data_IF_994338941569
#
_entry.id   IF_994338941569
#
_cell.length_a   1.000
_cell.length_b   1.000
_cell.length_c   1.000
_cell.angle_alpha   90.00
_cell.angle_beta   90.00
_cell.angle_gamma   90.00
#
_symmetry.space_group_name_H-M   'P 1'
#
loop_
_entity.id
_entity.type
_entity.pdbx_description
1 polymer ?
#
# COMPACT_ATOMS: atom_id res chain seq x y z
N UNK A 1 17.61 81.77 8.08
CA UNK A 1 16.85 80.57 6.91
C UNK A 1 17.17 79.51 7.38
N UNK A 2 16.32 78.71 8.25
CA UNK A 2 16.98 77.25 8.61
C UNK A 2 15.83 76.47 7.64
N UNK A 3 15.73 75.40 7.37
CA UNK A 3 15.32 74.53 6.36
C UNK A 3 15.46 73.29 7.29
N UNK A 4 14.07 72.52 7.79
CA UNK A 4 13.44 71.74 8.29
C UNK A 4 13.51 70.25 7.19
N UNK A 5 14.42 69.50 7.28
CA UNK A 5 14.30 68.23 6.12
C UNK A 5 13.39 67.20 7.20
N UNK A 6 12.05 67.13 6.69
CA UNK A 6 11.56 66.07 7.55
C UNK A 6 11.44 65.16 6.81
N UNK A 7 12.18 63.96 7.31
CA UNK A 7 12.36 62.79 7.00
C UNK A 7 11.00 61.67 7.71
N UNK A 8 10.37 61.37 6.28
CA UNK A 8 9.26 60.59 6.18
C UNK A 8 9.66 59.28 6.76
N UNK A 9 9.57 58.44 7.61
CA UNK A 9 9.73 56.92 7.83
C UNK A 9 8.60 55.74 7.61
N UNK A 10 8.64 55.96 6.02
CA UNK A 10 7.29 54.77 5.75
C UNK A 10 7.74 53.21 6.70
N UNK A 11 6.95 53.25 7.68
CA UNK A 11 6.94 51.93 8.08
C UNK A 11 6.11 50.82 7.38
N UNK A 12 7.05 50.05 6.26
CA UNK A 12 6.20 49.02 6.03
C UNK A 12 5.55 47.96 6.49
N UNK A 13 4.79 48.27 7.08
CA UNK A 13 4.23 46.85 7.71
C UNK A 13 3.86 45.60 7.18
N UNK A 14 4.77 44.60 6.74
CA UNK A 14 4.81 43.63 7.03
C UNK A 14 3.99 42.66 7.13
N UNK A 15 2.36 42.52 7.01
CA UNK A 15 1.72 41.40 7.47
C UNK A 15 2.05 40.28 7.04
N UNK A 16 2.80 39.67 8.04
CA UNK A 16 3.34 37.98 7.92
C UNK A 16 2.18 37.42 8.24
N UNK A 17 1.42 37.18 7.05
CA UNK A 17 0.10 35.63 7.38
C UNK A 17 0.54 35.13 8.17
N UNK A 18 0.68 34.49 9.30
CA UNK A 18 0.82 33.44 9.51
C UNK A 18 0.00 32.18 8.73
N UNK A 19 0.53 32.01 7.63
CA UNK A 19 0.11 30.32 6.97
C UNK A 19 -0.18 29.25 8.52
N UNK A 20 -1.73 28.93 8.08
CA UNK A 20 -2.39 27.80 8.86
C UNK A 20 -1.51 26.63 8.97
N UNK A 21 -0.95 26.36 9.87
CA UNK A 21 -0.47 24.74 9.82
C UNK A 21 -1.10 23.45 10.25
N UNK A 22 -0.92 22.35 9.78
CA UNK A 22 -2.42 21.47 9.54
C UNK A 22 -1.06 19.73 10.46
N UNK A 23 -1.57 19.28 11.30
CA UNK A 23 -0.82 18.17 12.06
C UNK A 23 -1.39 17.00 11.12
N UNK A 24 -0.90 16.44 10.22
CA UNK A 24 -1.76 15.28 9.51
C UNK A 24 -0.68 14.05 10.46
N UNK A 25 -1.85 13.05 10.57
CA UNK A 25 -1.46 11.85 11.57
C UNK A 25 -2.69 10.62 11.20
N UNK A 26 -2.22 9.67 11.17
CA UNK A 26 -3.45 8.30 11.68
C UNK A 26 -3.76 8.61 13.13
N UNK A 27 -5.41 8.72 13.53
CA UNK A 27 -6.34 8.77 14.26
C UNK A 27 -7.56 7.99 13.78
N UNK A 28 -7.29 7.21 13.95
CA UNK A 28 -8.67 5.95 13.46
C UNK A 28 -9.62 6.45 15.10
N UNK A 29 -10.75 6.55 14.79
CA UNK A 29 -11.86 6.55 15.50
C UNK A 29 -12.55 5.58 15.88
N UNK A 30 -12.72 5.49 17.35
CA UNK A 30 -13.38 4.12 17.75
C UNK A 30 -15.03 3.97 17.65
N UNK A 31 -15.39 3.07 16.67
CA UNK A 31 -16.96 2.73 16.58
C UNK A 31 -17.23 2.87 15.33
N UNK A 32 -16.06 3.36 14.45
CA UNK A 32 -16.41 3.83 13.05
C UNK A 32 -15.74 2.36 12.17
N UNK A 33 -16.09 2.59 11.71
CA UNK A 33 -15.64 1.46 9.93
C UNK A 33 -15.72 1.58 8.53
N UNK A 34 -14.40 1.57 8.22
CA UNK A 34 -14.28 1.82 6.20
C UNK A 34 -14.31 0.58 5.67
N UNK A 35 -14.83 1.32 4.70
CA UNK A 35 -14.42 0.42 3.25
C UNK A 35 -13.39 1.00 2.42
N UNK A 36 -12.24 -0.31 2.18
CA UNK A 36 -11.11 0.01 1.27
C UNK A 36 -11.14 -0.58 0.44
N UNK A 37 -11.09 -0.12 -0.90
CA UNK A 37 -10.52 -0.24 -2.38
C UNK A 37 -9.37 -0.13 -2.74
N UNK A 38 -8.62 -1.53 -3.11
CA UNK A 38 -7.35 -1.29 -3.50
C UNK A 38 -7.54 -1.65 -4.81
N UNK A 39 -7.03 -1.17 -6.09
CA UNK A 39 -6.93 -1.94 -7.67
C UNK A 39 -5.61 -1.65 -8.24
N UNK A 40 -4.92 -2.44 -8.63
CA UNK A 40 -3.47 -2.40 -9.64
C UNK A 40 -4.15 -2.87 -10.84
N UNK A 41 -3.47 -1.97 -11.84
CA UNK A 41 -3.57 -2.31 -12.95
C UNK A 41 -1.81 -2.24 -13.47
N UNK A 42 -1.55 -3.29 -14.00
CA UNK A 42 -0.04 -3.35 -14.62
C UNK A 42 0.40 -4.00 -16.02
N UNK A 43 0.96 -3.47 -16.56
CA UNK A 43 1.55 -4.27 -18.06
C UNK A 43 3.22 -4.53 -17.34
N UNK A 44 3.70 -5.77 -17.82
CA UNK A 44 5.11 -6.43 -17.26
C UNK A 44 5.72 -6.70 -18.35
N UNK A 45 6.33 -6.68 -19.17
CA UNK A 45 7.54 -7.07 -20.04
C UNK A 45 8.73 -7.73 -20.00
N UNK A 46 8.88 -8.96 -20.31
CA UNK A 46 10.14 -9.76 -19.90
C UNK A 46 10.43 -10.01 -20.99
N UNK A 47 12.17 -10.01 -21.16
CA UNK A 47 12.84 -10.56 -22.33
C UNK A 47 13.43 -12.06 -21.09
N UNK A 48 13.45 -13.09 -21.87
CA UNK A 48 13.91 -14.32 -21.14
C UNK A 48 14.49 -15.14 -22.74
N UNK A 49 16.23 -15.32 -22.52
CA UNK A 49 16.73 -15.78 -23.71
C UNK A 49 16.23 -15.06 -24.90
N UNK A 50 16.18 -14.42 -25.06
CA UNK A 50 15.60 -13.45 -26.08
C UNK A 50 14.14 -13.01 -26.72
N UNK A 51 13.62 -14.40 -26.51
CA UNK A 51 12.40 -14.08 -25.93
C UNK A 51 11.33 -13.33 -25.37
N UNK A 52 10.39 -12.08 -25.80
CA UNK A 52 9.56 -11.27 -25.10
C UNK A 52 8.60 -12.08 -24.75
N UNK A 53 8.23 -11.57 -23.13
CA UNK A 53 6.83 -11.91 -22.81
C UNK A 53 6.23 -10.47 -22.11
N UNK A 54 5.19 -10.46 -22.85
CA UNK A 54 4.01 -9.61 -22.70
C UNK A 54 3.18 -10.08 -21.43
N UNK A 55 2.51 -9.32 -20.39
CA UNK A 55 2.02 -9.95 -19.39
C UNK A 55 0.81 -8.37 -19.00
N UNK A 56 -0.20 -8.41 -19.14
CA UNK A 56 -1.29 -7.45 -18.18
C UNK A 56 -1.76 -8.34 -17.31
N UNK A 57 -1.78 -7.72 -16.10
CA UNK A 57 -2.44 -7.69 -15.21
C UNK A 57 -3.21 -6.74 -14.18
N UNK A 58 -4.39 -6.83 -13.79
CA UNK A 58 -5.41 -6.03 -12.83
C UNK A 58 -5.73 -7.33 -11.64
N UNK A 59 -5.38 -6.29 -10.42
CA UNK A 59 -5.53 -7.23 -9.07
C UNK A 59 -6.12 -6.51 -8.41
N UNK A 60 -7.13 -6.68 -7.67
CA UNK A 60 -8.48 -5.97 -6.72
C UNK A 60 -8.70 -6.08 -5.85
N UNK A 61 -8.32 -5.69 -4.44
CA UNK A 61 -8.32 -6.02 -3.00
C UNK A 61 -9.81 -4.86 -2.55
N UNK A 62 -10.95 -5.61 -1.62
CA UNK A 62 -11.96 -4.53 -1.02
C UNK A 62 -11.70 -5.38 0.18
N UNK A 63 -11.67 -4.37 1.61
CA UNK A 63 -11.95 -5.01 2.46
C UNK A 63 -12.49 -3.81 3.93
N UNK A 64 -12.33 -4.34 4.58
CA UNK A 64 -13.45 -3.26 5.91
C UNK A 64 -12.33 -3.35 7.30
N UNK A 65 -12.01 -1.95 7.27
CA UNK A 65 -11.74 -1.69 8.80
C UNK A 65 -12.90 -1.36 9.89
N UNK A 66 -12.86 -2.54 11.07
CA UNK A 66 -13.80 -1.82 12.04
C UNK A 66 -12.97 -1.80 13.44
N UNK A 67 -13.28 -0.59 13.81
CA UNK A 67 -11.88 0.13 14.93
C UNK A 67 -12.95 -0.09 15.99
N UNK A 68 -12.23 -0.73 17.10
CA UNK A 68 -13.00 -0.64 18.37
C UNK A 68 -11.51 0.17 19.49
N UNK A 69 -11.68 0.56 20.43
CA UNK A 69 -10.89 1.11 21.66
C UNK A 69 -10.01 -0.24 22.21
N UNK A 70 -8.88 -0.28 21.91
CA UNK A 70 -7.60 -0.89 22.59
C UNK A 70 -7.48 -0.73 24.21
N UNK A 71 -6.26 -1.18 24.50
CA UNK A 71 -6.02 -0.79 25.52
C UNK A 71 -4.79 0.39 25.85
N UNK A 72 -4.44 1.32 26.86
CA UNK A 72 -4.04 2.48 26.99
C UNK A 72 -3.62 3.25 25.36
N UNK A 73 -5.08 3.59 24.79
CA UNK A 73 -5.27 4.65 23.85
C UNK A 73 -4.89 3.91 22.38
N UNK A 74 -4.53 2.26 22.87
CA UNK A 74 -4.02 1.73 21.56
C UNK A 74 -5.70 1.64 20.70
N UNK A 75 -5.44 1.53 19.36
CA UNK A 75 -6.91 0.76 18.52
C UNK A 75 -6.68 -0.48 18.12
N UNK A 76 -8.29 -1.62 18.45
CA UNK A 76 -7.68 -2.85 18.13
C UNK A 76 -8.53 -2.50 16.65
N UNK A 77 -8.08 -2.91 15.41
CA UNK A 77 -8.67 -3.18 14.05
C UNK A 77 -8.76 -4.29 13.25
N UNK A 78 -10.54 -5.10 13.18
CA UNK A 78 -10.40 -5.92 12.90
C UNK A 78 -10.74 -5.73 11.14
N UNK A 79 -9.45 -6.19 10.52
CA UNK A 79 -9.47 -6.32 9.14
C UNK A 79 -10.23 -7.35 7.99
N UNK A 80 -11.56 -7.53 7.35
CA UNK A 80 -12.07 -8.50 6.85
C UNK A 80 -11.94 -8.09 5.34
N UNK A 81 -11.76 -9.45 4.45
CA UNK A 81 -11.82 -9.26 3.25
C UNK A 81 -12.83 -9.56 2.31
N UNK A 82 -13.28 -7.89 1.92
CA UNK A 82 -14.52 -8.58 1.24
C UNK A 82 -14.83 -8.86 -0.10
N UNK A 83 -13.82 -8.34 -0.95
CA UNK A 83 -13.54 -9.22 -1.97
C UNK A 83 -12.11 -9.04 -2.72
N UNK A 84 -11.52 -10.32 -3.49
CA UNK A 84 -10.31 -10.21 -3.98
C UNK A 84 -10.40 -11.18 -5.54
N UNK A 85 -9.74 -10.40 -6.77
CA UNK A 85 -9.82 -10.29 -7.65
C UNK A 85 -8.49 -10.40 -8.55
N UNK A 86 -8.07 -11.35 -9.31
CA UNK A 86 -7.26 -11.17 -10.24
C UNK A 86 -7.40 -11.35 -11.62
N UNK A 87 -7.23 -10.94 -12.49
CA UNK A 87 -7.09 -11.01 -14.16
C UNK A 87 -5.83 -10.88 -14.70
N UNK A 88 -5.38 -11.55 -15.46
CA UNK A 88 -4.18 -11.80 -15.63
C UNK A 88 -4.33 -12.54 -17.52
N UNK A 89 -3.35 -11.51 -18.59
CA UNK A 89 -3.68 -11.77 -19.64
C UNK A 89 -1.72 -11.89 -20.64
N UNK A 90 -1.12 -13.05 -20.83
CA UNK A 90 -0.08 -13.40 -20.88
C UNK A 90 -0.01 -14.37 -22.21
N UNK A 91 0.75 -14.57 -23.09
CA UNK A 91 0.81 -15.36 -24.60
C UNK A 91 -0.55 -15.84 -24.90
N UNK A 92 -1.60 -14.88 -24.98
CA UNK A 92 -3.12 -15.14 -25.50
C UNK A 92 -3.73 -15.85 -24.75
N UNK A 93 -3.20 -16.31 -23.15
CA UNK A 93 -3.99 -17.12 -22.14
C UNK A 93 -4.40 -15.94 -21.23
N UNK A 94 -6.09 -16.51 -21.28
CA UNK A 94 -6.24 -15.17 -20.25
C UNK A 94 -6.48 -16.50 -18.60
N UNK A 95 -6.32 -15.98 -17.47
CA UNK A 95 -6.39 -16.85 -15.88
C UNK A 95 -7.39 -15.05 -15.49
N UNK A 96 -8.58 -16.01 -14.61
CA UNK A 96 -9.02 -14.88 -13.67
C UNK A 96 -9.76 -15.82 -12.36
N UNK A 97 -9.11 -15.17 -11.49
CA UNK A 97 -9.54 -15.23 -9.94
C UNK A 97 -10.55 -14.28 -9.62
N UNK A 98 -11.73 -14.63 -8.99
CA UNK A 98 -12.27 -14.12 -8.26
C UNK A 98 -12.45 -14.87 -6.77
N UNK A 99 -12.30 -13.96 -5.78
CA UNK A 99 -13.04 -14.80 -4.64
C UNK A 99 -14.77 -14.95 -4.38
N UNK A 100 -15.61 -14.20 -5.11
CA UNK A 100 -16.62 -14.37 -5.63
C UNK A 100 -17.29 -15.79 -6.20
N UNK A 101 -16.21 -16.29 -7.21
CA UNK A 101 -16.98 -17.22 -7.72
C UNK A 101 -17.29 -18.81 -6.82
N UNK A 102 -18.21 -19.50 -6.99
CA UNK A 102 -18.80 -20.21 -6.24
C UNK A 102 -18.22 -21.32 -7.02
N UNK A 103 -17.96 -21.22 -8.20
CA UNK A 103 -17.25 -22.75 -8.76
C UNK A 103 -16.52 -23.69 -7.68
N UNK A 104 -17.09 -25.01 -7.36
CA UNK A 104 -16.22 -25.69 -6.63
C UNK A 104 -15.27 -26.39 -7.07
N UNK A 105 -15.56 -26.58 -8.79
CA UNK A 105 -14.90 -27.52 -9.67
C UNK A 105 -13.48 -26.83 -10.28
N UNK A 106 -12.78 -25.40 -10.07
CA UNK A 106 -11.92 -24.74 -10.21
C UNK A 106 -11.10 -24.53 -8.71
N UNK A 107 -10.09 -25.05 -8.76
CA UNK A 107 -8.70 -24.19 -7.82
C UNK A 107 -8.94 -22.89 -7.87
N UNK A 108 -9.17 -22.52 -7.21
CA UNK A 108 -9.18 -20.79 -6.94
C UNK A 108 -8.63 -20.59 -5.62
N UNK A 109 -7.35 -20.04 -5.45
CA UNK A 109 -6.74 -19.43 -4.21
C UNK A 109 -6.91 -18.38 -3.44
N UNK A 110 -8.30 -17.57 -3.87
CA UNK A 110 -8.91 -16.45 -3.58
C UNK A 110 -10.56 -17.02 -2.38
N UNK A 111 -11.23 -18.12 -2.53
CA UNK A 111 -12.23 -18.42 -2.57
C UNK A 111 -12.06 -18.27 -1.00
N UNK A 112 -11.29 -18.87 0.02
CA UNK A 112 -10.85 -18.76 1.14
C UNK A 112 -10.30 -17.51 2.05
N UNK A 113 -10.19 -16.29 0.87
CA UNK A 113 -10.15 -14.87 1.87
C UNK A 113 -11.44 -14.66 1.49
N UNK A 114 -12.39 -14.28 0.81
CA UNK A 114 -13.40 -14.08 1.58
C UNK A 114 -14.29 -14.46 2.73
N UNK A 115 -14.37 -12.71 3.34
CA UNK A 115 -15.44 -12.92 4.71
C UNK A 115 -13.91 -13.34 5.66
N UNK A 116 -12.50 -13.79 5.34
CA UNK A 116 -11.13 -13.89 6.09
C UNK A 116 -11.07 -12.58 6.93
N UNK A 117 -10.78 -12.92 8.22
CA UNK A 117 -10.85 -12.02 9.38
C UNK A 117 -8.90 -12.09 10.02
N UNK A 118 -8.52 -10.86 9.83
CA UNK A 118 -7.17 -11.02 11.03
C UNK A 118 -7.28 -9.75 12.07
N UNK A 119 -6.26 -9.46 12.92
CA UNK A 119 -6.45 -8.55 14.29
C UNK A 119 -5.00 -7.72 14.12
N UNK A 120 -5.06 -6.24 14.23
CA UNK A 120 -3.86 -5.27 14.27
C UNK A 120 -4.60 -4.62 15.40
N UNK A 121 -3.41 -3.98 16.05
CA UNK A 121 -3.32 -3.24 17.28
C UNK A 121 -2.34 -2.16 16.67
N UNK A 122 -3.37 -0.95 16.81
CA UNK A 122 -2.44 0.11 16.08
C UNK A 122 -2.33 1.15 17.58
N UNK A 123 -0.92 1.14 17.65
CA UNK A 123 -0.57 2.20 18.84
C UNK A 123 -0.64 3.95 18.63
N UNK A 124 -0.53 4.53 19.50
CA UNK A 124 -1.18 6.02 19.22
C UNK A 124 -0.08 6.84 18.08
N UNK A 125 0.73 6.10 17.78
CA UNK A 125 1.76 6.96 16.92
C UNK A 125 1.43 6.45 15.75
N UNK A 126 0.74 5.11 15.06
CA UNK A 126 -0.13 4.76 13.28
C UNK A 126 1.14 3.31 13.76
N UNK A 127 2.05 3.24 14.57
CA UNK A 127 2.45 2.11 14.69
C UNK A 127 1.57 0.79 14.51
N UNK A 128 1.62 -0.44 14.38
CA UNK A 128 1.54 -1.57 14.25
C UNK A 128 2.14 -2.45 15.61
N UNK A 129 1.37 -2.41 16.67
CA UNK A 129 1.79 -3.33 17.76
C UNK A 129 1.79 -4.88 17.52
N UNK A 130 0.67 -5.75 16.90
CA UNK A 130 0.36 -6.76 16.69
C UNK A 130 -0.29 -7.07 15.55
N UNK A 131 -0.25 -8.38 14.61
CA UNK A 131 -1.29 -9.09 13.82
C UNK A 131 -1.30 -10.38 14.29
N UNK A 132 -3.12 -10.84 13.96
CA UNK A 132 -3.11 -11.69 14.91
C UNK A 132 -4.48 -12.54 14.19
N UNK A 133 -4.70 -14.18 14.00
CA UNK A 133 -5.86 -14.46 12.98
C UNK A 133 -5.28 -15.07 11.40
N UNK A 134 -3.74 -14.50 11.45
CA UNK A 134 -3.29 -14.85 10.03
C UNK A 134 -3.40 -16.86 9.80
N UNK A 135 -3.10 -17.23 11.05
CA UNK A 135 -2.90 -18.63 10.53
C UNK A 135 -4.05 -19.07 10.32
N UNK A 136 -5.03 -18.87 11.24
CA UNK A 136 -6.63 -19.13 10.80
C UNK A 136 -7.18 -18.59 9.06
N UNK A 137 -6.39 -17.87 8.71
CA UNK A 137 -7.42 -17.19 7.68
C UNK A 137 -6.04 -18.43 6.86
N UNK A 138 -4.82 -18.51 6.48
CA UNK A 138 -3.96 -19.42 5.58
C UNK A 138 -5.17 -21.02 6.21
N UNK A 139 -5.35 -21.80 6.73
CA UNK A 139 -6.10 -22.72 7.18
C UNK A 139 -7.08 -22.86 6.08
N UNK A 140 -7.92 -21.70 6.47
CA UNK A 140 -8.79 -21.22 5.53
C UNK A 140 -8.46 -21.57 3.88
N UNK A 141 -7.54 -20.92 3.40
CA UNK A 141 -7.26 -21.42 2.29
C UNK A 141 -6.44 -21.98 1.63
N UNK A 142 -6.25 -22.51 2.59
CA UNK A 142 -5.29 -24.05 2.33
C UNK A 142 -6.80 -25.15 2.17
N UNK A 143 -7.80 -25.34 3.24
CA UNK A 143 -9.13 -26.32 2.85
C UNK A 143 -9.80 -26.19 1.73
N UNK A 144 -9.42 -24.63 1.24
CA UNK A 144 -10.41 -24.65 0.13
C UNK A 144 -9.61 -24.87 -1.28
N UNK A 145 -8.16 -24.68 -1.15
CA UNK A 145 -7.61 -25.37 -2.85
C UNK A 145 -7.75 -27.02 -2.98
N UNK A 146 -7.43 -27.78 -1.58
CA UNK A 146 -7.92 -29.07 -1.47
C UNK A 146 -8.46 -29.89 -0.73
N UNK A 147 -8.82 -30.89 -0.68
CA UNK A 147 -9.23 -32.31 0.52
C UNK A 147 -7.88 -33.14 0.90
N UNK A 148 -7.61 -33.36 0.42
CA UNK A 148 -6.50 -33.72 0.34
C UNK A 148 -5.17 -33.57 1.84
N UNK A 149 -5.15 -33.66 2.99
CA UNK A 149 -4.50 -33.39 3.99
C UNK A 149 -2.89 -32.91 3.76
N UNK A 150 -2.39 -33.73 3.21
CA UNK A 150 -0.97 -34.05 3.03
C UNK A 150 -0.65 -32.39 1.82
N UNK A 151 -1.54 -32.44 0.96
CA UNK A 151 -1.35 -31.12 0.31
C UNK A 151 -1.65 -30.04 0.76
N UNK A 152 -2.82 -30.04 1.62
CA UNK A 152 -3.64 -28.64 2.69
C UNK A 152 -2.92 -28.49 2.98
N UNK A 153 -1.60 -29.04 3.62
CA UNK A 153 -0.28 -28.64 4.63
C UNK A 153 0.38 -28.14 3.69
N UNK A 154 0.79 -28.78 2.37
CA UNK A 154 1.83 -27.88 1.56
C UNK A 154 1.73 -26.93 1.21
N UNK A 155 0.24 -26.58 0.94
CA UNK A 155 -0.83 -24.99 0.40
C UNK A 155 -0.26 -24.10 1.40
N UNK A 156 -0.60 -24.42 2.94
CA UNK A 156 -0.63 -23.73 3.62
C UNK A 156 0.82 -23.01 3.97
N UNK A 157 1.93 -24.48 4.24
CA UNK A 157 3.12 -23.63 3.90
C UNK A 157 3.79 -22.97 3.35
N UNK A 158 3.52 -23.21 2.15
CA UNK A 158 3.92 -21.65 0.64
C UNK A 158 3.20 -20.56 0.84
N UNK A 159 1.89 -20.67 1.36
CA UNK A 159 1.20 -19.08 1.79
C UNK A 159 1.76 -18.41 2.77
N UNK A 160 2.25 -19.53 3.95
CA UNK A 160 2.83 -18.67 4.95
C UNK A 160 3.94 -17.96 4.57
N UNK A 161 4.65 -18.45 3.62
CA UNK A 161 6.10 -17.31 2.99
C UNK A 161 5.45 -16.49 2.91
N UNK A 162 4.26 -16.41 1.96
CA UNK A 162 4.14 -14.73 1.69
C UNK A 162 3.35 -14.58 2.21
N UNK A 163 2.59 -14.77 3.07
CA UNK A 163 1.56 -14.31 4.07
C UNK A 163 1.41 -14.31 5.71
N UNK A 164 2.79 -14.44 6.33
CA UNK A 164 3.05 -14.87 7.63
C UNK A 164 2.87 -13.25 8.31
N UNK A 165 1.97 -13.30 9.60
CA UNK A 165 1.65 -12.31 10.21
C UNK A 165 2.63 -10.98 10.19
N UNK A 166 3.98 -11.21 10.33
CA UNK A 166 5.02 -10.05 10.40
C UNK A 166 4.95 -9.24 8.66
N UNK A 167 4.71 -10.03 8.07
CA UNK A 167 4.61 -9.62 6.05
C UNK A 167 3.36 -8.84 6.15
N UNK A 168 2.21 -9.33 6.80
CA UNK A 168 1.62 -8.22 6.60
C UNK A 168 1.15 -7.19 7.56
N UNK A 169 1.90 -7.60 8.88
CA UNK A 169 2.21 -6.26 9.68
C UNK A 169 3.28 -5.17 9.19
N UNK A 170 4.17 -5.79 8.64
CA UNK A 170 5.07 -4.46 7.63
C UNK A 170 4.71 -3.86 6.64
N UNK A 171 3.60 -4.82 5.51
CA UNK A 171 2.62 -4.11 4.37
C UNK A 171 2.03 -3.41 5.00
N UNK A 172 1.06 -3.34 6.49
CA UNK A 172 0.18 -2.83 6.57
C UNK A 172 0.93 -1.55 7.75
N UNK A 173 1.91 -1.59 8.10
CA UNK A 173 2.63 -0.67 8.82
C UNK A 173 3.52 0.52 7.38
N UNK A 174 3.71 0.18 6.29
CA UNK A 174 4.46 0.67 5.11
C UNK A 174 3.12 1.98 4.74
N UNK A 175 2.25 1.25 4.68
CA UNK A 175 0.89 1.33 3.82
C UNK A 175 0.68 2.30 4.68
N UNK A 176 0.47 2.72 6.57
CA UNK A 176 -0.15 3.86 6.88
C UNK A 176 1.56 4.64 7.13
N UNK A 177 2.56 4.29 6.69
CA UNK A 177 3.49 5.62 6.72
C UNK A 177 3.48 6.71 5.86
N UNK A 178 3.10 7.36 5.80
CA UNK A 178 2.97 8.66 4.70
C UNK A 178 2.91 9.78 5.77
N UNK A 179 2.51 10.06 7.07
CA UNK A 179 2.51 11.38 7.88
C UNK A 179 3.68 11.78 7.97
N UNK A 180 4.13 13.39 8.19
CA UNK A 180 5.05 13.94 8.30
C UNK A 180 5.18 13.58 10.57
N UNK A 181 6.68 13.64 10.83
CA UNK A 181 6.33 14.07 11.92
C UNK A 181 5.84 15.39 13.01
N UNK A 182 6.25 16.54 12.11
CA UNK A 182 5.72 17.68 12.51
C UNK A 182 4.51 18.84 12.25
N UNK A 183 3.82 19.51 12.15
CA UNK A 183 2.92 20.61 11.19
C UNK A 183 3.43 20.72 10.20
N UNK A 184 2.41 20.75 9.34
CA UNK A 184 2.91 21.62 8.02
C UNK A 184 1.98 21.81 7.17
N UNK A 185 2.87 23.03 6.69
CA UNK A 185 2.04 24.29 5.64
C UNK A 185 1.83 23.62 4.34
N UNK A 186 0.69 24.00 3.92
CA UNK A 186 0.89 24.14 2.44
C UNK A 186 2.03 25.13 1.89
N UNK A 187 2.56 23.28 0.75
CA UNK A 187 3.54 24.01 0.51
C UNK A 187 4.89 22.89 0.80
N UNK A 188 4.84 22.87 2.43
CA UNK A 188 5.75 21.44 2.83
C UNK A 188 5.81 20.31 1.93
N UNK A 189 7.30 20.02 2.07
CA UNK A 189 7.34 18.74 1.98
C UNK A 189 7.75 17.45 3.28
N UNK A 190 7.71 16.20 3.17
CA UNK A 190 8.74 15.43 4.02
C UNK A 190 8.83 14.24 2.99
N UNK A 191 9.85 13.44 3.37
CA UNK A 191 10.41 11.86 2.83
C UNK A 191 10.01 11.12 4.22
N UNK A 192 9.23 9.69 3.43
CA UNK A 192 9.45 8.56 4.51
C UNK A 192 9.88 7.87 3.34
N UNK A 193 10.39 6.68 4.30
CA UNK A 193 11.14 5.79 3.76
C UNK A 193 10.99 4.26 4.14
N UNK A 194 10.42 3.81 2.80
CA UNK A 194 9.83 2.21 3.61
C UNK A 194 10.47 0.86 2.87
N UNK A 195 10.67 0.00 3.83
CA UNK A 195 11.15 -1.05 3.22
C UNK A 195 9.97 -2.36 3.59
N UNK A 196 9.42 -2.92 2.03
CA UNK A 196 8.77 -4.46 2.02
C UNK A 196 9.43 -5.77 1.87
N UNK A 197 9.38 -6.19 2.48
CA UNK A 197 9.73 -7.42 2.46
C UNK A 197 9.15 -8.77 2.47
N UNK A 198 7.86 -8.39 1.12
CA UNK A 198 6.94 -9.43 0.34
C UNK A 198 7.55 -10.68 -0.40
N UNK A 199 6.92 -10.75 -1.53
CA UNK A 199 7.49 -11.52 -2.73
C UNK A 199 9.06 -11.54 -3.37
N UNK A 200 9.32 -10.36 -3.21
CA UNK A 200 10.29 -9.32 -3.98
C UNK A 200 10.82 -8.16 -2.30
N UNK A 201 12.19 -8.02 -2.17
CA UNK A 201 12.64 -6.73 -1.76
C UNK A 201 12.25 -5.76 -2.31
N UNK A 202 11.63 -4.35 -1.54
CA UNK A 202 11.22 -3.41 -2.32
C UNK A 202 11.59 -2.27 -1.31
N UNK A 203 12.51 -1.40 -0.96
CA UNK A 203 13.12 -0.01 -0.73
C UNK A 203 12.46 1.01 -1.39
N UNK A 204 11.09 1.95 -0.82
CA UNK A 204 11.19 3.53 -1.27
C UNK A 204 11.66 4.31 -0.53
N UNK A 205 11.90 5.25 -1.19
CA UNK A 205 12.05 6.77 -0.54
C UNK A 205 11.05 7.39 -1.08
N UNK A 206 10.08 8.47 -0.88
CA UNK A 206 9.09 8.90 -1.25
C UNK A 206 9.09 10.10 -0.56
N UNK A 207 8.72 11.39 -1.32
CA UNK A 207 8.58 12.95 -0.87
C UNK A 207 7.21 12.75 -1.06
N UNK A 208 6.21 13.41 -0.02
CA UNK A 208 5.26 14.25 -0.23
C UNK A 208 4.97 15.72 -0.05
N UNK A 209 4.65 16.24 -0.50
CA UNK A 209 4.23 17.83 -0.24
C UNK A 209 2.56 17.77 -0.46
N UNK A 210 2.42 18.46 0.70
CA UNK A 210 1.38 19.18 1.12
C UNK A 210 0.93 20.45 -0.01
N UNK A 211 -0.36 19.78 -0.94
CA UNK A 211 -0.25 20.61 -2.22
C UNK A 211 -1.81 21.67 -1.63
N UNK A 212 -2.78 21.18 -0.57
CA UNK A 212 -3.78 22.21 -0.70
C UNK A 212 -4.57 20.90 0.50
N UNK A 213 -5.66 21.97 1.31
CA UNK A 213 -6.89 21.42 2.49
C UNK A 213 -7.73 22.58 2.04
N UNK A 214 -8.69 21.73 2.05
CA UNK A 214 -9.96 22.23 1.50
C UNK A 214 -10.90 21.54 2.19
N UNK A 215 -11.87 21.55 2.52
CA UNK A 215 -13.22 21.21 3.39
C UNK A 215 -12.92 19.73 3.99
N UNK A 216 -11.53 19.73 5.02
CA UNK A 216 -11.25 19.01 5.94
C UNK A 216 -10.13 17.87 5.48
N UNK A 217 -10.20 18.14 3.68
CA UNK A 217 -8.99 16.91 3.04
C UNK A 217 -8.32 17.35 2.77
N UNK A 218 -6.61 16.66 2.96
CA UNK A 218 -5.73 17.20 2.67
C UNK A 218 -5.35 16.75 1.68
N UNK A 219 -4.60 17.30 0.24
CA UNK A 219 -3.98 16.92 -0.93
C UNK A 219 -2.52 16.96 -0.96
N UNK A 220 -2.22 15.47 -1.16
CA UNK A 220 -0.25 15.36 -0.99
C UNK A 220 -0.33 14.73 -2.79
N UNK A 221 0.67 15.83 -3.08
CA UNK A 221 1.92 15.28 -4.14
C UNK A 221 3.22 14.12 -3.34
N UNK A 222 2.62 13.30 -4.22
CA UNK A 222 3.51 11.95 -3.98
C UNK A 222 4.39 11.90 -5.59
N UNK A 223 6.13 11.62 -4.87
CA UNK A 223 6.93 11.67 -5.95
C UNK A 223 8.31 10.62 -4.64
N UNK A 224 8.09 9.24 -5.56
CA UNK A 224 9.08 8.68 -4.99
C UNK A 224 10.33 7.97 -5.64
N UNK A 225 11.15 6.91 -4.95
CA UNK A 225 12.24 6.18 -5.67
C UNK A 225 11.90 4.94 -5.25
N UNK A 226 11.98 4.29 -6.23
CA UNK A 226 11.78 2.17 -5.59
C UNK A 226 13.15 1.79 -6.11
N UNK A 227 13.68 1.00 -5.23
CA UNK A 227 14.59 -0.16 -5.88
C UNK A 227 14.43 -1.64 -5.11
N UNK A 228 14.62 -2.44 -6.05
CA UNK A 228 14.77 -3.40 -5.62
C UNK A 228 15.80 -3.98 -6.05
N UNK A 229 16.27 -4.81 -4.64
CA UNK A 229 18.04 -5.26 -4.95
C UNK A 229 18.12 -6.71 -3.74
N UNK A 230 18.20 -7.80 -4.31
CA UNK A 230 18.89 -9.30 -3.64
C UNK A 230 18.20 -9.94 -3.84
N UNK A 231 18.06 -11.39 -3.69
CA UNK A 231 17.82 -12.85 -3.01
C UNK A 231 16.38 -13.21 -2.75
N UNK A 232 15.22 -13.11 -3.39
CA UNK A 232 13.83 -13.99 -2.90
C UNK A 232 13.96 -15.03 -3.69
N UNK A 233 12.31 -15.76 -3.36
CA UNK A 233 11.85 -17.33 -3.50
C UNK A 233 10.61 -16.71 -3.93
N UNK A 234 10.24 -17.46 -5.55
CA UNK A 234 9.06 -17.23 -6.32
C UNK A 234 8.63 -18.34 -6.55
N UNK A 235 7.43 -18.70 -6.09
CA UNK A 235 6.81 -19.92 -6.89
C UNK A 235 8.13 -21.07 -6.97
N UNK A 236 8.93 -21.67 -5.78
CA UNK A 236 9.69 -22.66 -5.30
C UNK A 236 10.77 -22.42 -5.89
N UNK A 237 11.26 -21.28 -6.77
CA UNK A 237 12.43 -20.93 -7.96
C UNK A 237 13.50 -19.60 -6.80
N UNK A 238 14.89 -19.83 -6.63
CA UNK A 238 15.13 -19.13 -6.39
C UNK A 238 15.95 -17.74 -7.38
N UNK A 239 15.29 -16.01 -6.71
CA UNK A 239 15.54 -15.15 -8.04
C UNK A 239 16.32 -14.37 -7.43
N UNK A 240 17.29 -13.39 -8.38
CA UNK A 240 18.01 -12.26 -7.90
C UNK A 240 16.98 -11.51 -8.46
N UNK A 241 17.16 -9.95 -7.73
CA UNK A 241 16.46 -8.91 -8.65
C UNK A 241 17.19 -7.67 -8.33
N UNK A 242 17.50 -6.65 -9.37
CA UNK A 242 18.73 -5.44 -9.55
C UNK A 242 17.50 -4.27 -10.47
N UNK A 243 16.28 -4.26 -9.89
CA UNK A 243 15.21 -3.17 -10.49
C UNK A 243 15.49 -1.64 -9.93
N UNK A 244 15.24 -0.78 -10.52
CA UNK A 244 15.05 0.74 -9.92
C UNK A 244 13.62 1.19 -10.60
N UNK A 245 13.22 2.11 -9.64
CA UNK A 245 11.74 2.86 -10.50
C UNK A 245 11.50 3.94 -9.91
N UNK A 246 10.24 4.75 -10.18
CA UNK A 246 9.53 5.80 -9.69
C UNK A 246 8.22 5.70 -9.21
N UNK A 247 7.50 6.33 -8.18
CA UNK A 247 6.45 6.21 -7.97
C UNK A 247 6.02 7.79 -7.85
N UNK A 248 4.35 8.01 -8.46
CA UNK A 248 4.43 9.59 -8.54
C UNK A 248 3.21 9.49 -8.78
N UNK A 249 2.54 10.49 -8.44
CA UNK A 249 0.94 10.88 -8.29
C UNK A 249 0.05 11.68 -7.27
N UNK A 250 -0.88 11.44 -6.56
CA UNK A 250 -1.51 12.15 -5.61
C UNK A 250 -2.23 11.69 -4.87
N UNK A 251 -2.05 12.03 -3.77
CA UNK A 251 -3.38 11.35 -2.73
C UNK A 251 -3.57 11.87 -1.78
N UNK A 252 -5.22 11.69 -1.16
CA UNK A 252 -6.17 12.69 -0.48
C UNK A 252 -6.55 11.97 1.24
N UNK A 253 -6.33 12.44 2.12
CA UNK A 253 -6.32 12.33 3.60
C UNK A 253 -7.54 13.12 4.27
N UNK A 254 -8.79 12.54 4.78
CA UNK A 254 -9.43 13.07 5.99
C UNK A 254 -8.24 13.15 6.91
N UNK A 255 -8.23 15.00 7.10
CA UNK A 255 -7.06 15.27 8.33
C UNK A 255 -7.50 14.92 9.83
N UNK A 256 -8.51 15.13 10.02
CA UNK A 256 -9.35 14.15 11.10
C UNK A 256 -9.37 12.97 11.97
N UNK A 257 -8.84 12.07 10.57
CA UNK A 257 -8.88 10.71 11.04
C UNK A 257 -7.42 10.30 10.52
N UNK A 258 -7.18 10.96 9.45
CA UNK A 258 -5.33 10.70 8.72
C UNK A 258 -6.23 9.24 7.58
N UNK A 259 -7.41 9.47 7.47
CA UNK A 259 -7.95 7.95 6.77
C UNK A 259 -7.53 8.43 5.03
N UNK A 260 -7.01 7.67 4.34
CA UNK A 260 -6.52 7.62 2.64
C UNK A 260 -8.11 7.61 2.61
N UNK A 261 -8.64 8.65 1.73
CA UNK A 261 -9.80 9.17 0.83
C UNK A 261 -9.51 8.27 -0.58
N UNK A 262 -8.90 9.10 -1.38
CA UNK A 262 -8.18 8.60 -2.57
C UNK A 262 -6.99 8.23 -2.86
N UNK A 263 -6.38 7.84 -3.59
CA UNK A 263 -4.68 7.98 -3.80
C UNK A 263 -4.70 6.98 -5.42
N UNK A 264 -3.91 7.82 -6.27
CA UNK A 264 -3.96 7.18 -7.56
C UNK A 264 -2.41 7.98 -7.99
N UNK A 265 -1.40 6.64 -7.79
CA UNK A 265 -0.28 6.77 -8.01
C UNK A 265 0.51 5.72 -9.37
N UNK A 266 0.84 6.63 -10.28
CA UNK A 266 2.07 6.09 -11.06
C UNK A 266 3.23 5.22 -10.64
N UNK A 267 3.46 3.97 -11.02
CA UNK A 267 4.72 3.39 -10.69
C UNK A 267 5.73 2.90 -11.98
N UNK A 268 6.44 2.94 -11.90
CA UNK A 268 7.11 2.06 -13.11
C UNK A 268 8.25 1.99 -12.30
N UNK A 269 8.93 0.52 -13.20
CA UNK A 269 10.20 0.00 -12.19
C UNK A 269 10.90 -1.19 -13.32
N UNK A 270 12.46 -1.04 -13.72
CA UNK A 270 13.01 -1.76 -14.79
C UNK A 270 14.21 -2.25 -14.23
N UNK A 271 14.79 -2.86 -14.94
CA UNK A 271 16.03 -3.56 -14.42
C UNK A 271 16.33 -4.90 -15.30
N UNK A 272 16.68 -5.60 -14.24
CA UNK A 272 16.95 -7.27 -14.53
C UNK A 272 16.57 -7.86 -13.46
N UNK A 273 16.52 -9.06 -13.72
CA UNK A 273 15.93 -10.02 -12.79
C UNK A 273 16.93 -11.40 -13.08
N UNK A 274 17.77 -12.32 -12.04
CA UNK A 274 18.16 -13.96 -12.73
C UNK A 274 16.86 -14.47 -12.13
N UNK A 275 16.96 -15.90 -12.94
CA UNK A 275 16.28 -17.02 -12.73
C UNK A 275 16.83 -18.22 -12.81
N UNK A 276 17.00 -19.34 -11.97
CA UNK A 276 17.75 -20.72 -12.75
C UNK A 276 18.86 -20.45 -13.27
N UNK A 277 19.61 -18.95 -13.19
CA UNK A 277 20.82 -18.81 -14.07
C UNK A 277 20.96 -17.82 -14.97
N UNK A 278 19.76 -17.96 -15.66
CA UNK A 278 19.06 -16.65 -16.97
C UNK A 278 18.92 -15.70 -16.76
N UNK A 279 19.26 -14.59 -17.23
CA UNK A 279 18.99 -12.78 -17.24
C UNK A 279 17.51 -12.84 -18.19
N UNK A 280 16.90 -11.99 -17.17
CA UNK A 280 15.51 -11.62 -17.27
C UNK A 280 15.70 -10.04 -17.57
N UNK A 281 15.55 -9.32 -18.56
CA UNK A 281 15.14 -7.84 -18.44
C UNK A 281 13.29 -7.72 -18.13
N UNK A 282 13.42 -6.73 -17.37
CA UNK A 282 12.10 -6.46 -16.60
C UNK A 282 12.11 -5.05 -16.48
N UNK A 283 10.93 -4.93 -17.18
CA UNK A 283 9.89 -3.66 -17.31
C UNK A 283 8.55 -3.82 -16.50
N UNK A 284 8.06 -3.02 -15.95
CA UNK A 284 6.60 -2.88 -15.42
C UNK A 284 6.12 -1.80 -15.23
N UNK A 285 5.51 -1.23 -15.89
CA UNK A 285 3.67 -0.03 -15.51
C UNK A 285 3.23 -0.21 -14.90
N UNK A 286 2.68 0.19 -13.45
CA UNK A 286 1.31 0.54 -13.05
C UNK A 286 0.83 1.52 -12.68
N UNK A 287 -0.72 1.41 -12.50
CA UNK A 287 -1.37 2.56 -12.01
C UNK A 287 -2.23 1.74 -10.32
N UNK A 288 -1.96 2.44 -9.73
CA UNK A 288 -2.52 2.14 -8.16
C UNK A 288 -3.78 2.75 -7.79
N UNK A 289 -4.75 2.65 -7.76
CA UNK A 289 -5.72 2.89 -6.99
C UNK A 289 -6.17 2.60 -5.47
N UNK A 290 -6.27 3.57 -4.82
CA UNK A 290 -7.00 3.22 -3.31
C UNK A 290 -8.18 4.28 -2.98
N UNK A 291 -9.16 3.33 -2.87
CA UNK A 291 -10.54 4.20 -2.52
C UNK A 291 -11.01 3.96 -0.91
N UNK A 292 -11.01 5.13 0.04
CA UNK A 292 -11.43 4.92 1.87
C UNK A 292 -12.41 5.41 1.43
N UNK A 293 -13.52 5.00 2.18
CA UNK A 293 -15.01 5.25 2.68
C UNK A 293 -15.16 5.00 3.97
N UNK A 294 -16.50 6.32 4.64
CA UNK A 294 -16.58 5.36 6.24
C UNK A 294 -18.06 4.70 5.40
N UNK A 295 -18.36 3.90 6.25
CA UNK A 295 -19.71 2.89 6.30
C UNK A 295 -20.09 2.66 7.57
N UNK A 296 -21.86 2.64 7.87
CA UNK A 296 -22.52 3.20 9.02
C UNK A 296 -21.92 1.56 9.49
#
# INVERSE_FOLDING_TARGET
>A
MRIFATIICSLISVSVFAQKTYVLRQNFPTGYKYDFSINSDQIINQKIGGQEVHLTQNIGTDYTFDITEGHNGEKDVKVTYKKIFMKSVAMGTTMTYNSDDQDSTKKNPFSGLKGATFLMTVIPNGGIKTVAGIDKMLDNMAAKMSNDTSEVRQIKNALSKQFSADVVKQTMESSFKIYPERAVKIGDSWTVDTKLQMSMPIETITEYTLKEVKDGVAILIVKGSLVSKGNFEAMGNKMETDLKGTNSGETSLDIKTGIVLNSHLRIELYGKMKSMGKDIDFEMQGINKIMGKEVN
#
